data_IF_546390207068
#
_entry.id   IF_546390207068
#
_cell.length_a   1.000
_cell.length_b   1.000
_cell.length_c   1.000
_cell.angle_alpha   90.00
_cell.angle_beta   90.00
_cell.angle_gamma   90.00
#
_symmetry.space_group_name_H-M   'P 1'
#
loop_
_entity.id
_entity.type
_entity.pdbx_description
1 polymer ?
#
# COMPACT_ATOMS: atom_id res chain seq x y z
N UNK A 1 -9.37 -11.44 14.87
CA UNK A 1 -8.81 -10.84 14.05
C UNK A 1 -9.34 -9.08 14.33
N UNK A 2 -9.13 -8.35 14.52
CA UNK A 2 -8.88 -6.81 14.61
C UNK A 2 -9.58 -6.53 13.40
N UNK A 3 -10.55 -5.75 13.43
CA UNK A 3 -11.19 -5.09 12.24
C UNK A 3 -10.02 -4.00 11.42
N UNK A 4 -10.07 -4.80 10.47
CA UNK A 4 -8.54 -3.68 9.48
C UNK A 4 -9.49 -2.57 8.56
N UNK A 5 -9.01 -1.42 9.39
CA UNK A 5 -9.03 -0.04 8.39
C UNK A 5 -9.37 -0.14 7.18
N UNK A 6 -10.95 -0.28 6.42
CA UNK A 6 -10.51 -0.06 5.09
C UNK A 6 -10.76 1.64 4.35
N UNK A 7 -10.15 1.57 3.92
CA UNK A 7 -9.52 3.43 3.12
C UNK A 7 -9.65 3.33 1.61
N UNK A 8 -11.08 4.11 1.33
CA UNK A 8 -11.09 4.36 -0.45
C UNK A 8 -9.78 4.75 -0.50
N UNK A 9 -9.59 4.69 -1.94
CA UNK A 9 -8.39 5.14 -2.67
C UNK A 9 -8.79 7.19 -2.99
N UNK A 10 -9.66 7.68 -2.53
CA UNK A 10 -10.00 8.49 -2.76
C UNK A 10 -9.79 9.39 -1.45
N UNK A 11 -10.04 8.64 -0.49
CA UNK A 11 -9.63 9.12 1.19
C UNK A 11 -8.51 9.24 1.33
N UNK A 12 -7.87 7.95 1.11
CA UNK A 12 -6.10 7.94 0.90
C UNK A 12 -5.21 8.85 1.44
N UNK A 13 -5.59 9.81 0.07
CA UNK A 13 -5.12 11.09 -0.35
C UNK A 13 -4.91 11.60 1.03
N UNK A 14 -5.58 12.14 1.67
CA UNK A 14 -5.62 12.88 3.43
C UNK A 14 -5.10 12.26 4.15
N UNK A 15 -4.35 11.01 4.48
CA UNK A 15 -4.91 9.69 5.16
C UNK A 15 -3.18 9.38 5.72
N UNK A 16 -2.91 9.44 6.59
CA UNK A 16 -1.29 8.94 7.30
C UNK A 16 -1.18 7.53 6.63
N UNK A 17 -2.07 6.32 6.19
CA UNK A 17 -1.49 5.23 5.58
C UNK A 17 -1.05 5.31 3.65
N UNK A 18 -1.08 6.39 3.79
CA UNK A 18 -0.56 7.34 2.24
C UNK A 18 0.80 7.09 2.24
N UNK A 19 2.08 7.10 3.61
CA UNK A 19 3.17 6.93 3.34
C UNK A 19 3.37 5.72 3.48
N UNK A 20 2.49 4.79 3.41
CA UNK A 20 3.30 2.94 3.50
C UNK A 20 3.80 2.98 1.47
N UNK A 21 2.64 3.78 0.64
CA UNK A 21 3.50 3.55 -0.46
C UNK A 21 4.06 4.05 -1.17
N UNK A 22 5.06 4.89 0.06
CA UNK A 22 6.75 5.32 -0.67
C UNK A 22 7.72 4.54 0.60
N UNK A 23 6.97 3.54 0.89
CA UNK A 23 8.28 3.13 2.51
C UNK A 23 9.81 2.94 1.83
N UNK A 24 10.39 3.12 2.53
CA UNK A 24 10.62 4.10 3.64
C UNK A 24 10.73 5.43 3.64
N UNK A 25 10.95 6.07 2.27
CA UNK A 25 10.44 7.52 2.48
C UNK A 25 9.66 8.14 1.43
N UNK A 26 8.84 9.03 2.02
CA UNK A 26 7.35 9.33 1.65
C UNK A 26 7.86 10.46 0.94
N UNK A 27 8.68 10.42 -0.18
CA UNK A 27 8.60 11.55 -1.26
C UNK A 27 6.82 11.92 -2.00
N UNK A 28 6.63 13.25 -1.98
CA UNK A 28 5.23 13.30 -2.40
C UNK A 28 5.05 12.79 -3.88
N UNK A 29 6.30 13.09 -5.13
CA UNK A 29 5.94 12.38 -6.30
C UNK A 29 5.83 11.45 -6.10
N UNK A 30 6.92 10.40 -5.68
CA UNK A 30 6.16 8.86 -5.87
C UNK A 30 5.27 8.58 -5.20
N UNK A 31 4.56 9.07 -4.35
CA UNK A 31 3.35 9.13 -3.33
C UNK A 31 1.91 9.34 -4.32
N UNK A 32 2.48 10.20 -5.31
CA UNK A 32 1.65 10.85 -6.27
C UNK A 32 1.30 9.23 -7.22
N UNK A 33 2.34 9.04 -7.56
CA UNK A 33 2.92 8.14 -9.16
C UNK A 33 2.27 7.06 -8.68
N UNK A 34 2.52 6.13 -7.50
CA UNK A 34 1.88 5.48 -6.70
C UNK A 34 0.36 4.80 -6.98
N UNK A 35 -0.56 6.17 -6.95
CA UNK A 35 -1.58 6.88 -6.50
C UNK A 35 -2.47 6.40 -7.84
N UNK A 36 -1.92 6.83 -8.82
CA UNK A 36 -1.87 7.01 -10.38
C UNK A 36 -1.65 5.61 -10.55
N UNK A 37 -0.81 4.75 -10.26
CA UNK A 37 -0.61 3.23 -10.41
C UNK A 37 -1.28 2.39 -10.00
N UNK A 38 -2.21 2.70 -8.74
CA UNK A 38 -3.15 2.32 -7.97
C UNK A 38 -4.75 2.34 -8.56
N UNK A 39 -4.66 3.69 -9.01
CA UNK A 39 -5.84 3.71 -9.65
C UNK A 39 -6.30 3.24 -11.69
N UNK A 40 -4.92 2.61 -11.59
CA UNK A 40 -4.38 2.37 -13.41
C UNK A 40 -4.91 1.01 -13.24
N UNK A 41 -4.30 0.03 -12.10
CA UNK A 41 -4.59 -1.35 -11.81
C UNK A 41 -6.18 -1.64 -11.38
N UNK A 42 -6.80 -0.43 -11.36
CA UNK A 42 -8.25 -0.87 -10.42
C UNK A 42 -8.13 -0.68 -9.38
N UNK A 43 -7.43 -0.38 -8.27
CA UNK A 43 -7.87 -0.65 -7.17
C UNK A 43 -8.98 0.33 -6.67
N UNK A 44 -9.70 0.08 -5.63
CA UNK A 44 -10.90 1.29 -5.30
C UNK A 44 -10.47 1.68 -3.44
N UNK A 45 -10.26 0.29 -3.12
CA UNK A 45 -9.79 0.65 -1.37
C UNK A 45 -8.66 -0.12 -1.05
N UNK A 46 -7.95 0.00 0.15
CA UNK A 46 -6.56 -0.92 0.73
C UNK A 46 -7.44 -0.74 2.25
N UNK A 47 -7.38 -2.49 2.57
CA UNK A 47 -7.47 -2.43 3.93
C UNK A 47 -5.98 -3.04 4.60
N UNK A 48 -5.90 -2.11 5.31
CA UNK A 48 -4.70 -1.65 6.68
C UNK A 48 -5.01 -2.94 7.63
N UNK A 49 -5.06 -4.23 7.29
CA UNK A 49 -4.93 -4.90 8.38
C UNK A 49 -3.92 -6.15 8.66
N UNK A 50 -3.48 -7.28 9.56
CA UNK A 50 -2.76 -8.07 9.72
C UNK A 50 -1.85 -7.64 10.78
N UNK A 51 -0.54 -8.64 11.67
CA UNK A 51 -0.04 -8.70 12.55
C UNK A 51 1.45 -8.31 12.36
N UNK A 52 1.51 -7.16 11.59
CA UNK A 52 2.81 -6.36 11.25
C UNK A 52 2.38 -5.30 11.41
N UNK A 53 3.06 -4.30 11.75
CA UNK A 53 2.66 -2.64 11.98
C UNK A 53 4.36 -2.21 11.63
N UNK A 54 3.18 -0.95 10.27
CA UNK A 54 4.55 0.18 9.46
C UNK A 54 4.23 1.76 9.40
N UNK A 55 4.75 2.52 9.98
CA UNK A 55 4.23 3.64 10.30
C UNK A 55 2.59 3.65 10.94
N UNK A 56 2.62 3.05 12.03
CA UNK A 56 1.42 2.86 13.23
C UNK A 56 0.41 2.06 11.98
N UNK A 57 0.38 1.81 10.84
CA UNK A 57 -0.32 0.96 9.89
C UNK A 57 -0.26 -0.40 10.36
N UNK A 58 -1.02 -1.19 10.05
CA UNK A 58 -1.04 -2.22 9.98
C UNK A 58 -1.20 -3.30 8.82
N UNK A 59 -0.26 -3.98 8.49
CA UNK A 59 -0.49 -4.56 7.30
C UNK A 59 -0.32 -6.07 7.07
N UNK A 60 -0.08 -6.57 6.08
CA UNK A 60 -0.17 -8.19 5.99
C UNK A 60 1.34 -8.49 5.81
N UNK A 61 2.01 -7.97 5.44
CA UNK A 61 3.78 -8.68 5.73
C UNK A 61 4.41 -7.55 5.48
N UNK A 62 5.60 -7.27 5.63
CA UNK A 62 6.83 -6.61 5.56
C UNK A 62 8.08 -7.67 4.94
N UNK A 63 8.73 -7.02 4.13
CA UNK A 63 10.07 -8.12 3.76
C UNK A 63 11.17 -6.72 3.39
N UNK A 64 12.64 -7.39 2.97
CA UNK A 64 13.51 -6.96 2.63
C UNK A 64 13.23 -5.61 1.36
N UNK A 65 12.15 -6.49 0.65
CA UNK A 65 11.76 -5.80 -0.87
C UNK A 65 10.42 -4.94 -0.96
N UNK A 66 9.51 -5.38 0.11
CA UNK A 66 8.71 -4.90 -0.16
C UNK A 66 7.63 -5.03 1.23
N UNK A 67 6.21 -4.26 0.84
CA UNK A 67 5.33 -4.29 2.21
C UNK A 67 4.15 -5.08 1.15
N UNK A 68 2.92 -5.78 1.90
CA UNK A 68 1.93 -6.64 1.69
C UNK A 68 0.68 -5.92 1.87
N UNK A 69 -0.12 -5.18 1.99
CA UNK A 69 -1.83 -4.71 2.34
C UNK A 69 -2.74 -5.56 1.22
N UNK A 70 -3.67 -5.52 1.56
CA UNK A 70 -5.32 -5.94 0.98
C UNK A 70 -5.60 -4.76 0.16
N UNK A 71 -5.73 -5.10 -0.93
CA UNK A 71 -6.48 -4.10 -1.74
C UNK A 71 -7.98 -4.50 -2.15
N UNK A 72 -8.53 -3.76 -2.55
CA UNK A 72 -10.10 -4.37 -3.41
C UNK A 72 -9.90 -3.52 -4.42
N UNK A 73 -10.28 -4.49 -5.43
CA UNK A 73 -10.20 -4.12 -7.07
C UNK A 73 -11.68 -4.55 -7.54
N UNK A 74 -12.17 -4.31 -8.57
CA UNK A 74 -13.42 -4.41 -9.56
C UNK A 74 -13.75 -6.48 -9.25
N UNK A 75 -12.51 -6.91 -9.83
CA UNK A 75 -12.35 -8.57 -9.52
C UNK A 75 -12.50 -9.03 -7.61
N UNK A 76 -12.37 -8.29 -7.20
CA UNK A 76 -12.59 -8.83 -5.45
C UNK A 76 -11.24 -8.57 -4.68
N UNK A 77 -11.18 -8.81 -3.56
CA UNK A 77 -9.92 -8.66 -2.62
C UNK A 77 -8.96 -9.45 -3.38
N UNK A 78 -7.72 -8.56 -3.22
CA UNK A 78 -5.67 -9.01 -3.69
C UNK A 78 -5.57 -8.86 -2.64
N UNK A 79 -3.98 -9.78 -2.70
CA UNK A 79 -2.80 -9.01 -1.95
C UNK A 79 -2.18 -7.76 -2.61
N UNK A 80 -1.81 -6.77 -2.36
CA UNK A 80 -1.32 -5.48 -2.87
C UNK A 80 0.36 -5.90 -2.78
N UNK A 81 0.81 -6.15 -3.37
CA UNK A 81 2.93 -5.91 -3.08
C UNK A 81 3.29 -4.76 -3.43
N UNK A 82 3.90 -3.80 -2.37
CA UNK A 82 3.84 -2.36 -2.49
C UNK A 82 5.64 -2.70 -2.54
N UNK A 83 6.45 -2.15 -3.70
CA UNK A 83 7.94 -2.41 -3.60
C UNK A 83 8.39 -0.90 -2.20
N UNK A 84 9.61 -1.40 -1.89
CA UNK A 84 10.38 -0.40 -0.92
C UNK A 84 11.21 0.53 -1.97
N UNK A 85 11.06 1.76 -1.62
CA UNK A 85 11.57 2.79 -2.65
C UNK A 85 13.19 2.48 -2.78
N UNK A 86 14.05 1.93 -1.71
CA UNK A 86 14.90 1.67 -1.25
C UNK A 86 15.51 0.05 -1.46
N UNK A 87 14.34 -0.52 -2.28
CA UNK A 87 14.74 -1.99 -2.34
C UNK A 87 15.61 -1.59 -3.86
N UNK A 88 16.58 -2.30 -4.02
CA UNK A 88 18.25 -2.60 -4.60
C UNK A 88 17.97 -4.03 -5.96
N UNK A 89 16.87 -3.15 -6.44
CA UNK A 89 16.54 -3.97 -7.82
C UNK A 89 15.60 -3.52 -9.08
N UNK A 90 15.82 -3.95 -9.96
CA UNK A 90 15.28 -2.79 -11.27
C UNK A 90 14.37 -2.91 -11.54
N UNK A 91 13.49 -4.53 -11.44
CA UNK A 91 11.90 -4.31 -11.55
C UNK A 91 11.14 -5.61 -10.28
N UNK A 92 9.94 -6.06 -10.91
CA UNK A 92 9.40 -6.53 -9.84
C UNK A 92 9.45 -8.28 -9.96
N UNK A 93 9.97 -8.73 -10.96
CA UNK A 93 10.24 -9.85 -11.63
C UNK A 93 11.73 -9.98 -12.08
#
# INVERSE_FOLDING_TARGET
>A
MRAGEVVSLKSLRERKPLKILGYPRCEQEELERRLKELERLGVKALEFTGEKSVFDVQVLGKGCVGIVVVAYTKSGRAALKIRRVDADRKGMF
#
